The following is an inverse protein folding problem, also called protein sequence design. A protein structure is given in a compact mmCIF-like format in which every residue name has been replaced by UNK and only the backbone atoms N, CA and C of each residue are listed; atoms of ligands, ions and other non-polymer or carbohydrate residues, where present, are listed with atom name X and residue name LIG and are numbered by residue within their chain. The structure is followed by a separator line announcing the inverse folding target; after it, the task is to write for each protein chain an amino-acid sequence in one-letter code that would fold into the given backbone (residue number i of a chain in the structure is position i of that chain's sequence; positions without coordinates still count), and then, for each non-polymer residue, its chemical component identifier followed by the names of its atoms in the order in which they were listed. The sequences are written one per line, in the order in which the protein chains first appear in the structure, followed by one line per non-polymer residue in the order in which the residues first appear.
data_IF_989152788875
#
_entry.id   IF_989152788875
#
_cell.length_a   1.000
_cell.length_b   1.000
_cell.length_c   1.000
_cell.angle_alpha   90.00
_cell.angle_beta   90.00
_cell.angle_gamma   90.00
#
_symmetry.space_group_name_H-M   'P 1'
#
loop_
_entity.id
_entity.type
_entity.pdbx_description
1 polymer ?
#
# COMPACT_ATOMS: atom_id res chain seq x y z
N UNK A 1 -2.81 -3.25 17.04
CA UNK A 1 -1.73 -3.43 17.72
C UNK A 1 -1.22 -4.87 17.58
N UNK A 2 0.45 -5.02 17.21
CA UNK A 2 0.83 -6.31 16.49
C UNK A 2 2.09 -6.40 17.82
N UNK A 3 2.19 -7.53 18.49
CA UNK A 3 3.07 -8.15 19.18
C UNK A 3 4.03 -9.52 18.86
N UNK A 4 5.00 -9.15 18.75
CA UNK A 4 6.06 -10.60 17.81
C UNK A 4 7.04 -10.70 19.06
N UNK A 5 7.24 -12.40 18.95
CA UNK A 5 8.26 -12.20 20.05
C UNK A 5 9.31 -13.48 18.98
N UNK A 6 10.76 -12.44 18.86
CA UNK A 6 12.09 -13.21 18.18
C UNK A 6 12.73 -14.24 18.70
N UNK A 7 13.20 -15.11 18.33
CA UNK A 7 14.09 -16.12 19.04
C UNK A 7 14.93 -16.64 17.63
N UNK A 8 15.90 -16.55 17.84
CA UNK A 8 17.69 -16.74 17.60
C UNK A 8 17.44 -16.33 15.78
N UNK A 9 17.29 -15.03 16.06
CA UNK A 9 16.86 -13.92 14.63
C UNK A 9 17.96 -12.99 14.64
N UNK A 10 19.10 -12.90 15.55
CA UNK A 10 19.91 -12.22 15.39
C UNK A 10 19.92 -10.83 15.30
N UNK A 11 18.58 -9.91 16.04
CA UNK A 11 18.39 -9.12 15.89
C UNK A 11 17.79 -7.71 14.90
N UNK A 12 17.10 -8.18 14.04
CA UNK A 12 16.68 -8.12 12.78
C UNK A 12 15.51 -7.05 12.51
N UNK A 13 14.61 -7.12 13.81
CA UNK A 13 13.75 -6.21 13.09
C UNK A 13 13.64 -4.78 13.96
N UNK A 14 13.52 -3.53 12.88
CA UNK A 14 13.03 -2.63 13.36
C UNK A 14 11.27 -2.55 13.11
N UNK A 15 10.65 -2.21 13.69
CA UNK A 15 9.12 -2.28 13.35
C UNK A 15 8.56 -3.88 13.49
N UNK A 16 8.90 -4.17 13.83
CA UNK A 16 7.96 -6.02 13.73
C UNK A 16 7.67 -6.42 12.55
N UNK A 17 8.44 -6.01 11.36
CA UNK A 17 7.88 -6.50 10.30
C UNK A 17 9.45 -7.53 9.79
N UNK A 18 9.53 -8.79 9.54
CA UNK A 18 9.90 -9.64 9.64
C UNK A 18 10.82 -9.73 7.67
N UNK A 19 11.68 -9.06 7.81
CA UNK A 19 12.52 -8.48 6.27
C UNK A 19 13.14 -9.73 6.35
N UNK A 20 13.72 -10.59 5.50
CA UNK A 20 14.29 -12.19 5.21
C UNK A 20 15.76 -11.30 4.61
N UNK A 21 15.82 -10.67 4.01
CA UNK A 21 17.00 -9.84 3.70
C UNK A 21 17.75 -8.93 4.15
N UNK A 22 17.27 -8.48 5.89
CA UNK A 22 17.85 -7.66 6.71
C UNK A 22 18.60 -8.83 7.70
N UNK A 23 18.30 -9.82 7.30
CA UNK A 23 18.94 -11.03 8.65
C UNK A 23 20.61 -11.00 8.39
N UNK A 24 21.44 -10.45 9.49
CA UNK A 24 22.33 -10.05 9.34
C UNK A 24 23.11 -12.19 9.37
N UNK A 25 23.93 -12.18 8.59
CA UNK A 25 24.84 -13.52 8.59
C UNK A 25 25.79 -13.51 9.15
N UNK A 26 26.17 -12.87 10.61
CA UNK A 26 26.90 -13.10 11.27
C UNK A 26 27.52 -13.80 12.62
N UNK A 27 26.14 -14.77 12.88
CA UNK A 27 26.05 -15.82 13.71
C UNK A 27 25.68 -15.27 14.98
N UNK A 28 25.35 -14.11 14.99
CA UNK A 28 24.79 -13.88 16.23
C UNK A 28 23.49 -14.26 16.56
N UNK A 29 22.98 -14.64 17.86
CA UNK A 29 21.68 -14.69 17.86
C UNK A 29 21.11 -13.45 18.90
N UNK A 30 19.53 -13.64 18.65
CA UNK A 30 18.89 -12.08 19.62
C UNK A 30 18.10 -12.86 20.11
N UNK A 31 17.29 -12.31 20.98
CA UNK A 31 15.80 -12.34 21.55
C UNK A 31 15.62 -11.24 21.77
N UNK A 32 14.10 -11.33 21.12
CA UNK A 32 13.43 -9.76 21.74
C UNK A 32 11.86 -9.86 21.72
N UNK A 33 11.10 -8.90 22.11
CA UNK A 33 9.97 -8.84 22.27
C UNK A 33 9.65 -7.38 21.81
N UNK A 34 8.68 -6.66 20.55
CA UNK A 34 8.14 -6.14 20.15
C UNK A 34 6.59 -5.93 20.55
N UNK A 35 6.22 -4.67 20.48
CA UNK A 35 4.88 -4.17 20.45
C UNK A 35 5.01 -2.98 19.58
N UNK A 36 3.85 -3.14 18.50
CA UNK A 36 3.74 -2.30 17.98
C UNK A 36 2.90 -1.27 17.37
N UNK A 37 2.40 -0.34 17.38
CA UNK A 37 1.27 0.07 17.50
C UNK A 37 1.03 1.22 16.00
N UNK A 38 2.11 1.37 14.94
CA UNK A 38 2.39 2.22 14.01
C UNK A 38 1.73 1.58 13.18
N UNK A 39 0.61 0.62 12.96
CA UNK A 39 -0.06 -0.07 11.95
C UNK A 39 -1.84 0.29 12.05
N UNK A 40 -2.43 0.87 13.13
CA UNK A 40 -3.25 1.58 13.46
C UNK A 40 -3.53 2.51 12.89
N UNK A 41 -4.64 2.43 11.74
CA UNK A 41 -5.20 3.40 10.50
C UNK A 41 -6.23 4.43 11.18
N UNK A 42 -6.11 5.09 10.67
CA UNK A 42 -6.73 6.53 11.13
C UNK A 42 -7.39 6.64 9.59
N UNK A 43 -8.99 6.66 9.14
CA UNK A 43 -9.33 6.96 8.39
C UNK A 43 -10.94 7.93 8.50
N UNK A 44 -11.13 8.87 7.42
CA UNK A 44 -12.40 9.55 7.61
C UNK A 44 -13.32 9.08 6.13
N UNK A 45 -14.41 8.83 6.11
CA UNK A 45 -15.17 8.46 4.97
C UNK A 45 -16.20 9.16 4.79
N UNK A 46 -16.88 10.08 3.63
CA UNK A 46 -17.89 10.96 3.44
C UNK A 46 -18.57 10.21 2.55
N UNK A 47 -19.78 10.00 2.63
CA UNK A 47 -21.03 8.89 1.77
C UNK A 47 -21.78 10.18 1.22
N UNK A 48 -22.15 10.21 0.20
CA UNK A 48 -23.14 11.51 -0.35
C UNK A 48 -23.48 11.15 -1.36
N UNK A 49 -25.03 11.58 -2.06
CA UNK A 49 -25.34 12.02 -3.04
C UNK A 49 -25.76 12.95 -3.67
N UNK A 50 -25.16 12.93 -5.04
CA UNK A 50 -26.11 14.40 -5.64
C UNK A 50 -26.60 14.07 -6.87
N UNK A 51 -27.59 14.72 -7.64
CA UNK A 51 -27.77 14.58 -8.70
C UNK A 51 -26.91 14.68 -10.15
N UNK A 52 -26.25 15.23 -9.89
CA UNK A 52 -24.27 15.23 -10.72
C UNK A 52 -23.83 14.34 -10.71
N UNK A 53 -23.00 13.90 -9.45
CA UNK A 53 -22.54 12.58 -9.28
C UNK A 53 -23.23 11.14 -9.05
N UNK A 54 -24.19 11.31 -8.91
CA UNK A 54 -25.04 10.03 -7.85
C UNK A 54 -24.63 10.26 -6.36
N UNK A 55 -24.20 8.42 -6.45
CA UNK A 55 -23.52 8.01 -5.00
C UNK A 55 -21.91 8.76 -5.33
N UNK A 56 -21.10 8.51 -3.98
CA UNK A 56 -20.09 9.57 -4.40
C UNK A 56 -19.83 9.03 -2.91
N UNK A 57 -18.34 8.43 -2.74
CA UNK A 57 -17.69 8.11 -1.59
C UNK A 57 -16.51 9.30 -1.96
N UNK A 58 -15.80 9.83 -0.76
CA UNK A 58 -14.75 10.72 -0.42
C UNK A 58 -14.42 9.53 1.21
N UNK A 59 -12.66 9.20 0.49
CA UNK A 59 -12.18 8.28 1.73
C UNK A 59 -10.93 8.80 1.56
N UNK A 60 -9.98 9.38 3.28
CA UNK A 60 -8.84 9.23 3.43
C UNK A 60 -8.26 8.33 4.51
N UNK A 61 -6.92 7.96 4.14
CA UNK A 61 -6.73 6.74 5.20
C UNK A 61 -4.80 7.00 5.22
N UNK A 62 -4.74 6.97 6.61
CA UNK A 62 -3.38 6.91 6.84
C UNK A 62 -2.80 6.20 8.23
N UNK A 63 -1.55 5.89 8.07
CA UNK A 63 -1.06 5.17 9.62
C UNK A 63 0.62 5.66 9.88
N UNK A 64 0.87 5.22 10.91
CA UNK A 64 1.95 6.04 11.70
C UNK A 64 3.08 4.79 11.29
N UNK A 65 3.07 4.54 9.81
CA UNK A 65 4.46 3.62 9.32
C UNK A 65 5.44 4.46 8.56
N UNK A 66 5.27 5.77 8.75
CA UNK A 66 6.22 6.88 7.68
C UNK A 66 7.44 6.50 8.57
N UNK A 67 8.61 7.31 7.62
CA UNK A 67 10.36 7.18 8.54
C UNK A 67 10.10 7.92 10.19
N UNK A 68 10.22 7.26 11.21
CA UNK A 68 10.78 7.89 12.31
C UNK A 68 9.19 7.44 13.14
N UNK A 69 8.08 6.79 12.71
CA UNK A 69 6.92 6.41 13.47
C UNK A 69 5.92 7.96 12.73
N UNK A 70 6.30 8.73 11.73
CA UNK A 70 5.56 9.66 11.15
C UNK A 70 4.36 9.34 10.38
N UNK A 71 3.14 10.06 10.26
CA UNK A 71 1.88 9.85 9.72
C UNK A 71 2.00 9.53 8.25
N UNK A 72 1.92 8.63 7.64
CA UNK A 72 1.99 8.12 6.31
C UNK A 72 0.45 8.06 5.60
N UNK A 73 0.46 8.67 4.69
CA UNK A 73 -1.00 8.63 3.77
C UNK A 73 -1.02 7.59 3.16
N UNK A 74 -2.01 6.85 2.84
CA UNK A 74 -2.31 5.33 2.41
C UNK A 74 -3.65 5.20 1.31
N UNK A 75 -4.80 5.84 1.99
CA UNK A 75 -5.03 6.18 0.33
C UNK A 75 -5.92 7.78 0.90
N UNK A 76 -5.74 8.36 -0.72
CA UNK A 76 -6.87 9.51 -0.50
C UNK A 76 -7.54 9.71 -1.92
N UNK A 77 -8.93 8.91 -1.96
CA UNK A 77 -9.96 9.20 -3.43
C UNK A 77 -11.49 9.21 -2.94
N UNK A 78 -11.81 9.65 -4.45
CA UNK A 78 -13.04 10.45 -4.36
C UNK A 78 -13.36 9.06 -5.54
N UNK A 79 -14.50 8.48 -5.54
CA UNK A 79 -15.36 7.44 -6.34
C UNK A 79 -16.63 7.38 -6.24
N UNK A 80 -17.14 7.71 -7.36
CA UNK A 80 -18.46 7.98 -8.32
C UNK A 80 -18.51 7.36 -9.60
N UNK A 81 -19.71 6.80 -9.80
CA UNK A 81 -20.28 6.45 -11.04
C UNK A 81 -18.92 5.39 -12.00
N UNK A 82 -18.32 4.90 -11.24
CA UNK A 82 -17.73 3.93 -11.82
C UNK A 82 -16.37 4.40 -11.81
N UNK A 83 -15.94 6.11 -11.69
CA UNK A 83 -14.65 6.72 -11.45
C UNK A 83 -14.18 6.48 -10.34
N UNK A 84 -12.93 5.93 -10.27
CA UNK A 84 -12.13 6.70 -9.13
C UNK A 84 -10.69 7.65 -9.17
N UNK A 85 -10.46 8.52 -8.31
CA UNK A 85 -9.62 9.39 -8.76
C UNK A 85 -9.15 9.94 -7.25
N UNK A 86 -7.69 9.96 -7.48
CA UNK A 86 -6.70 10.46 -6.28
C UNK A 86 -6.12 9.01 -5.91
N UNK A 87 -5.40 9.24 -4.60
CA UNK A 87 -4.14 8.48 -4.12
C UNK A 87 -4.82 6.98 -3.72
N UNK A 88 -4.77 6.01 -4.01
CA UNK A 88 -4.82 4.12 -3.62
C UNK A 88 -4.72 3.16 -4.79
N UNK A 89 -4.91 2.40 -4.29
CA UNK A 89 -4.26 0.81 -5.06
C UNK A 89 -4.13 1.48 -6.49
N UNK A 90 -3.16 0.78 -7.06
CA UNK A 90 -2.57 0.74 -8.65
C UNK A 90 -3.53 -0.50 -8.93
N UNK A 91 -3.63 0.01 -10.53
CA UNK A 91 -4.29 -1.28 -11.21
C UNK A 91 -3.68 -2.65 -11.32
N UNK A 92 -3.00 -3.22 -11.36
CA UNK A 92 -2.22 -4.07 -10.86
C UNK A 92 -2.33 -4.91 -9.78
N UNK A 93 -2.98 -4.21 -8.76
CA UNK A 93 -3.18 -4.68 -7.19
C UNK A 93 -4.44 -4.83 -7.34
N UNK A 94 -5.15 -6.67 -7.07
CA UNK A 94 -6.00 -6.98 -6.45
C UNK A 94 -5.98 -7.11 -4.99
N UNK A 95 -6.36 -6.55 -4.26
CA UNK A 95 -6.09 -6.16 -2.54
C UNK A 95 -6.96 -7.04 -1.78
N UNK A 96 -8.22 -7.57 -3.21
CA UNK A 96 -9.53 -8.74 -2.79
C UNK A 96 -8.81 -9.68 -3.05
N UNK A 97 -7.59 -10.34 -3.78
CA UNK A 97 -6.91 -11.15 -3.73
C UNK A 97 -6.32 -12.21 -2.91
N UNK A 98 -5.49 -10.69 -1.91
CA UNK A 98 -4.29 -11.21 -1.62
C UNK A 98 -5.04 -11.83 0.00
N UNK A 99 -3.99 -13.09 -0.27
CA UNK A 99 -4.28 -13.73 1.14
C UNK A 99 -4.33 -13.09 2.76
N UNK A 100 -4.90 -13.60 3.68
CA UNK A 100 -4.61 -12.87 4.94
C UNK A 100 -3.49 -13.92 5.56
N UNK A 101 -2.43 -12.82 5.80
CA UNK A 101 -1.22 -13.22 6.47
C UNK A 101 -1.17 -12.27 7.51
N UNK A 102 -0.26 -13.46 8.15
CA UNK A 102 -0.04 -12.58 10.12
C UNK A 102 1.15 -11.54 9.46
N UNK A 103 2.10 -11.77 8.77
CA UNK A 103 2.99 -10.48 8.42
C UNK A 103 2.66 -9.62 7.55
N UNK A 104 3.03 -8.28 7.96
CA UNK A 104 2.74 -7.17 7.22
C UNK A 104 2.91 -7.14 5.94
N UNK A 105 4.29 -7.51 5.44
CA UNK A 105 4.50 -7.85 4.36
C UNK A 105 3.94 -8.65 3.61
N UNK A 106 2.84 -9.35 3.75
CA UNK A 106 2.78 -10.20 2.62
C UNK A 106 2.85 -11.30 2.30
N UNK A 107 2.54 -12.28 1.25
CA UNK A 107 3.30 -13.24 0.66
C UNK A 107 4.65 -12.51 -0.53
N UNK A 108 5.81 -13.34 -0.37
CA UNK A 108 6.53 -12.74 -1.35
C UNK A 108 6.19 -13.21 -2.77
N UNK A 109 6.50 -11.94 -3.87
CA UNK A 109 5.97 -11.68 -4.82
C UNK A 109 4.51 -10.95 -4.81
N UNK A 110 3.89 -11.02 -4.03
CA UNK A 110 2.77 -9.82 -3.66
C UNK A 110 3.05 -8.24 -4.47
N UNK A 111 2.89 -7.74 -5.91
CA UNK A 111 2.40 -6.53 -6.14
C UNK A 111 1.87 -5.37 -5.07
N UNK A 112 2.82 -4.56 -4.79
CA UNK A 112 2.16 -3.51 -3.66
C UNK A 112 2.09 -2.15 -3.58
N UNK A 113 1.97 -1.99 -4.13
CA UNK A 113 1.96 -0.49 -5.17
C UNK A 113 0.66 1.00 -4.94
N UNK A 114 0.53 1.63 -4.42
CA UNK A 114 -0.03 2.80 -5.04
C UNK A 114 0.25 3.88 -5.54
N UNK A 115 -0.69 4.57 -6.11
CA UNK A 115 -0.34 5.73 -7.17
C UNK A 115 -1.52 6.88 -7.27
N UNK A 116 -1.36 8.08 -7.19
CA UNK A 116 -2.08 8.69 -7.96
C UNK A 116 -2.89 8.64 -9.75
N UNK A 117 -4.09 8.16 -9.14
CA UNK A 117 -4.40 7.75 -10.54
C UNK A 117 -6.35 8.56 -10.61
N UNK A 118 -6.36 8.45 -12.05
CA UNK A 118 -7.55 8.57 -12.68
C UNK A 118 -8.20 7.02 -13.16
N UNK A 119 -8.69 6.34 -12.30
CA UNK A 119 -9.31 5.00 -12.88
C UNK A 119 -10.72 4.67 -13.01
N UNK A 120 -11.23 3.66 -14.10
CA UNK A 120 -12.49 4.08 -14.30
C UNK A 120 -12.67 2.32 -14.76
N UNK A 121 -13.99 1.60 -13.43
CA UNK A 121 -14.23 0.57 -13.54
C UNK A 121 -15.70 0.23 -14.12
N UNK A 122 -15.66 -0.25 -15.09
CA UNK A 122 -17.10 -0.98 -15.48
C UNK A 122 -17.71 -2.26 -14.87
N UNK A 123 -18.79 -2.46 -14.31
CA UNK A 123 -19.69 -3.80 -14.09
C UNK A 123 -20.81 -4.13 -14.80
N UNK A 124 -20.79 -3.57 -15.88
CA UNK A 124 -21.83 -3.65 -17.14
C UNK A 124 -22.22 -5.09 -17.41
N UNK A 125 -21.28 -6.43 -17.24
CA UNK A 125 -21.29 -7.60 -17.44
C UNK A 125 -21.64 -8.25 -16.19
N UNK A 126 -22.49 -9.42 -16.51
CA UNK A 126 -22.70 -10.52 -14.98
C UNK A 126 -21.45 -11.15 -14.75
N UNK A 127 -20.47 -11.35 -14.89
CA UNK A 127 -19.15 -11.99 -14.47
C UNK A 127 -18.21 -11.78 -15.05
N UNK A 128 -18.15 -9.97 -15.38
CA UNK A 128 -17.08 -9.73 -16.38
C UNK A 128 -16.85 -8.15 -15.97
N UNK A 129 -15.51 -7.67 -14.92
CA UNK A 129 -15.44 -6.33 -14.70
C UNK A 129 -14.33 -5.93 -15.24
N UNK A 130 -13.60 -4.82 -16.19
CA UNK A 130 -13.05 -4.35 -16.49
C UNK A 130 -12.67 -2.94 -15.66
N UNK A 131 -11.12 -3.06 -15.45
CA UNK A 131 -10.50 -1.20 -15.08
C UNK A 131 -9.99 -1.37 -16.37
N UNK A 132 -9.89 0.46 -16.18
CA UNK A 132 -8.73 1.00 -16.91
C UNK A 132 -8.49 2.44 -16.32
N UNK A 133 -7.14 2.56 -16.14
CA UNK A 133 -6.41 3.40 -15.08
C UNK A 133 -5.34 4.29 -16.13
N UNK A 134 -5.24 5.52 -15.60
CA UNK A 134 -4.09 5.93 -16.29
C UNK A 134 -3.69 6.80 -14.62
N UNK A 135 -2.11 6.43 -14.38
CA UNK A 135 -1.42 6.06 -13.15
C UNK A 135 0.35 6.76 -12.98
N UNK A 136 0.13 7.29 -12.12
CA UNK A 136 1.60 8.34 -11.83
C UNK A 136 2.33 7.33 -10.36
N UNK A 137 2.61 6.13 -10.82
CA UNK A 137 3.35 5.40 -9.69
C UNK A 137 4.53 6.35 -9.15
N UNK A 138 5.14 6.02 -7.60
CA UNK A 138 6.23 6.62 -6.96
C UNK A 138 7.06 5.31 -7.07
N UNK A 139 8.05 5.18 -7.63
CA UNK A 139 9.14 4.98 -7.50
C UNK A 139 10.15 4.99 -7.19
N UNK A 140 10.03 4.10 -5.86
CA UNK A 140 11.18 4.09 -4.60
C UNK A 140 12.15 2.70 -5.19
N UNK A 141 13.20 3.61 -5.85
CA UNK A 141 14.24 2.46 -6.38
C UNK A 141 15.49 3.05 -5.58
N UNK A 142 16.54 1.62 -5.08
CA UNK A 142 17.65 2.18 -4.41
C UNK A 142 18.69 2.41 -5.56
N UNK A 143 18.95 3.89 -5.40
CA UNK A 143 19.70 4.45 -6.33
C UNK A 143 21.16 3.36 -6.20
N UNK A 144 21.83 2.70 -6.23
CA UNK A 144 23.04 2.24 -6.62
C UNK A 144 23.82 3.32 -7.71
N UNK A 145 24.83 3.78 -7.80
CA UNK A 145 26.07 4.97 -8.29
C UNK A 145 25.79 4.73 -9.76
N UNK A 146 24.65 3.29 -10.52
CA UNK A 146 24.51 3.24 -12.09
C UNK A 146 23.31 4.07 -12.50
N UNK A 147 22.07 4.61 -11.69
CA UNK A 147 20.82 5.35 -12.04
C UNK A 147 20.54 6.18 -11.72
N UNK A 148 20.35 7.52 -12.47
CA UNK A 148 19.25 8.61 -12.03
C UNK A 148 18.35 8.31 -12.33
N UNK A 149 17.39 8.15 -11.15
CA UNK A 149 16.11 8.20 -11.57
C UNK A 149 15.28 9.44 -12.06
N UNK A 150 15.40 9.65 -13.44
CA UNK A 150 14.98 11.24 -13.72
C UNK A 150 13.17 11.05 -13.50
N UNK A 151 12.76 11.95 -13.26
CA UNK A 151 11.29 12.56 -13.20
C UNK A 151 10.50 11.72 -14.33
N UNK A 152 9.79 11.09 -13.93
CA UNK A 152 8.38 10.23 -15.12
C UNK A 152 8.04 11.32 -15.89
N UNK A 153 7.85 11.31 -16.70
CA UNK A 153 7.50 12.35 -17.74
C UNK A 153 6.35 11.65 -18.37
N UNK A 154 5.75 10.89 -18.32
CA UNK A 154 4.46 10.11 -18.89
C UNK A 154 4.08 8.93 -18.16
N UNK A 155 2.45 9.36 -17.86
CA UNK A 155 1.59 8.28 -17.04
C UNK A 155 1.55 6.66 -17.19
N UNK A 156 1.36 5.88 -16.22
CA UNK A 156 1.27 4.33 -17.25
C UNK A 156 -0.21 4.05 -16.81
N UNK A 157 -0.26 3.51 -17.93
CA UNK A 157 -1.57 3.45 -18.76
C UNK A 157 -1.73 1.54 -18.12
N UNK A 158 -2.57 1.16 -17.53
CA UNK A 158 -3.46 0.15 -17.03
C UNK A 158 -4.58 -0.14 -17.56
#
# INVERSE_FOLDING_TARGET
MRTVAEYDLGGIVENVDFIPSLIPNNGQTSNQIQMDASTANIYLKLVGNTPLLGNFIIHTEGNFRGSGKTFKLRNAYMAFKGFTIGYTYGGFMDASAMPSTIDFQGPNGGTFYRATQLAYTYKGLKNFQFNASVEMPEVDGETGNRFTISHQRMPDFT
#
